data_IF_195307921524
#
_entry.id   IF_195307921524
#
_cell.length_a   1.000
_cell.length_b   1.000
_cell.length_c   1.000
_cell.angle_alpha   90.00
_cell.angle_beta   90.00
_cell.angle_gamma   90.00
#
_symmetry.space_group_name_H-M   'P 1'
#
loop_
_entity.id
_entity.type
_entity.pdbx_description
1 polymer ?
#
# COMPACT_ATOMS: atom_id res chain seq x y z
N UNK A 1 -6.73 -7.71 22.17
CA UNK A 1 -7.39 -7.97 20.63
C UNK A 1 -7.08 -8.41 19.80
N UNK A 2 -6.98 -9.58 18.84
CA UNK A 2 -6.18 -10.38 18.11
C UNK A 2 -6.98 -9.59 16.33
N UNK A 3 -6.40 -9.67 15.56
CA UNK A 3 -6.62 -9.15 14.30
C UNK A 3 -7.59 -9.82 13.87
N UNK A 4 -8.56 -9.66 12.73
CA UNK A 4 -8.98 -10.92 12.03
C UNK A 4 -8.23 -11.35 11.31
N UNK A 5 -8.85 -12.63 10.85
CA UNK A 5 -8.22 -13.71 9.78
C UNK A 5 -8.46 -12.92 8.40
N UNK A 6 -9.36 -12.02 8.34
CA UNK A 6 -9.81 -10.90 7.57
C UNK A 6 -8.77 -10.10 6.76
N UNK A 7 -7.83 -9.68 7.60
CA UNK A 7 -7.40 -8.30 7.53
C UNK A 7 -6.32 -8.66 7.47
N UNK A 8 -5.87 -10.26 8.45
CA UNK A 8 -4.25 -10.64 8.36
C UNK A 8 -3.93 -10.85 6.83
N UNK A 9 -5.11 -11.77 6.25
CA UNK A 9 -4.93 -12.34 5.02
C UNK A 9 -4.85 -10.98 3.92
N UNK A 10 -5.78 -10.10 4.45
CA UNK A 10 -4.64 -8.90 3.14
C UNK A 10 -3.37 -8.03 3.51
N UNK A 11 -3.39 -8.31 4.59
CA UNK A 11 -1.94 -7.44 5.20
C UNK A 11 -0.63 -8.40 4.35
N UNK A 12 -0.97 -9.66 5.10
CA UNK A 12 -0.39 -10.76 4.27
C UNK A 12 -0.22 -10.88 2.86
N UNK A 13 -1.08 -10.64 2.07
CA UNK A 13 -1.06 -10.88 0.46
C UNK A 13 -0.75 -9.79 0.18
N UNK A 14 -0.74 -8.53 0.65
CA UNK A 14 -0.38 -7.19 -0.06
C UNK A 14 1.31 -7.33 0.30
N UNK A 15 2.11 -7.87 1.33
CA UNK A 15 3.24 -7.36 1.54
C UNK A 15 3.61 -8.53 0.34
N UNK A 16 3.38 -10.15 0.77
CA UNK A 16 3.77 -10.70 0.06
C UNK A 16 4.17 -9.90 -1.85
N UNK A 17 3.06 -9.49 -2.56
CA UNK A 17 3.23 -9.00 -3.71
C UNK A 17 4.35 -7.67 -3.76
N UNK A 18 4.24 -6.89 -2.94
CA UNK A 18 5.63 -5.86 -2.07
C UNK A 18 6.66 -6.23 -2.22
N UNK A 19 7.10 -7.21 -1.33
CA UNK A 19 8.38 -7.78 -1.07
C UNK A 19 9.30 -8.93 -2.66
N UNK A 20 8.13 -9.41 -2.89
CA UNK A 20 8.09 -10.06 -4.03
C UNK A 20 8.47 -9.52 -5.68
N UNK A 21 7.80 -7.77 -5.43
CA UNK A 21 8.06 -7.31 -7.13
C UNK A 21 6.67 -7.52 -7.90
N UNK A 22 5.94 -8.23 -7.55
CA UNK A 22 4.72 -9.35 -8.24
C UNK A 22 3.63 -8.23 -8.19
N UNK A 23 3.64 -7.42 -7.58
CA UNK A 23 2.07 -6.69 -7.42
C UNK A 23 1.82 -5.83 -9.01
N UNK A 24 0.92 -6.22 -9.92
CA UNK A 24 0.25 -6.39 -11.09
C UNK A 24 0.43 -4.71 -11.79
N UNK A 25 -0.29 -3.49 -10.76
CA UNK A 25 0.00 -2.70 -11.18
C UNK A 25 1.30 -1.25 -10.84
N UNK A 26 2.40 -2.29 -10.42
CA UNK A 26 4.09 -1.74 -10.51
C UNK A 26 4.38 -2.92 -11.78
N UNK A 27 4.20 -3.24 -12.61
CA UNK A 27 4.58 -3.69 -13.64
C UNK A 27 5.59 -2.57 -14.52
N UNK A 28 7.16 -3.19 -14.70
CA UNK A 28 7.80 -2.28 -15.19
C UNK A 28 8.68 -1.35 -14.41
N UNK A 29 8.25 -1.51 -12.62
CA UNK A 29 8.45 0.01 -11.91
C UNK A 29 10.32 -0.99 -11.49
N UNK A 30 11.18 -0.31 -10.92
CA UNK A 30 12.04 -1.12 -10.18
C UNK A 30 12.47 -0.83 -8.77
N UNK A 31 11.30 -0.53 -8.05
CA UNK A 31 11.35 -0.42 -6.38
C UNK A 31 11.82 -1.29 -5.60
N UNK A 32 12.27 -2.34 -5.90
CA UNK A 32 12.58 -3.45 -4.66
C UNK A 32 13.80 -3.02 -3.89
N UNK A 33 14.59 -2.34 -5.02
CA UNK A 33 16.08 -2.00 -3.85
C UNK A 33 15.90 -0.75 -3.03
N UNK A 34 14.33 -0.20 -2.93
CA UNK A 34 14.00 0.93 -1.99
C UNK A 34 13.87 0.09 -0.69
N UNK A 35 13.63 -0.81 -0.70
CA UNK A 35 13.46 -1.71 1.13
C UNK A 35 14.76 -1.40 1.28
N UNK A 36 16.08 -1.47 0.88
CA UNK A 36 17.46 -1.47 1.24
C UNK A 36 18.08 0.16 1.36
N UNK A 37 18.05 1.39 -0.26
CA UNK A 37 18.29 2.36 -0.40
C UNK A 37 17.62 3.73 0.59
N UNK A 38 16.45 3.58 0.16
CA UNK A 38 14.96 4.39 0.85
C UNK A 38 13.84 4.01 1.90
N UNK A 39 14.36 2.96 2.70
CA UNK A 39 13.15 2.67 3.54
C UNK A 39 11.81 3.12 3.47
N UNK A 40 12.06 4.74 3.28
CA UNK A 40 11.14 5.69 4.14
C UNK A 40 10.28 5.57 2.81
N UNK A 41 10.59 5.10 1.73
CA UNK A 41 9.25 4.80 0.61
C UNK A 41 9.09 3.97 0.63
N UNK A 42 9.33 2.76 1.53
CA UNK A 42 8.14 1.54 1.20
C UNK A 42 7.68 1.52 2.90
N UNK A 43 7.88 2.47 3.93
CA UNK A 43 7.15 2.87 4.85
C UNK A 43 6.08 3.79 4.61
N UNK A 44 6.28 4.60 3.26
CA UNK A 44 4.84 5.28 3.23
C UNK A 44 3.97 4.79 2.73
N UNK A 45 4.14 3.35 1.71
CA UNK A 45 3.69 2.63 1.40
C UNK A 45 2.59 1.69 2.34
N UNK A 46 3.03 1.52 3.34
CA UNK A 46 2.12 0.65 4.33
C UNK A 46 1.50 1.16 5.40
N UNK A 47 2.12 2.67 5.22
CA UNK A 47 1.04 3.96 6.23
C UNK A 47 -0.09 3.80 4.96
N UNK A 48 0.45 4.37 3.89
CA UNK A 48 -1.05 4.63 3.49
C UNK A 48 -1.93 3.26 2.92
N UNK A 49 -1.50 2.11 3.30
CA UNK A 49 -2.53 0.93 2.80
C UNK A 49 -3.08 0.75 4.31
N UNK A 50 -2.63 0.83 5.34
CA UNK A 50 -3.25 0.74 6.70
C UNK A 50 -4.07 1.60 6.87
N UNK A 51 -4.11 3.33 6.57
CA UNK A 51 -4.75 4.42 6.68
C UNK A 51 -6.27 4.20 6.02
N UNK A 52 -5.35 3.64 4.94
CA UNK A 52 -7.14 3.40 3.90
C UNK A 52 -7.56 2.28 3.88
N UNK A 53 -7.30 1.12 4.41
CA UNK A 53 -7.96 -0.07 4.67
C UNK A 53 -9.20 0.26 5.75
N UNK A 54 -10.38 -0.40 4.89
CA UNK A 54 -11.55 -0.26 5.65
C UNK A 54 -12.41 -1.60 6.79
N UNK A 55 -12.47 -1.69 7.83
CA UNK A 55 -12.84 -2.96 8.54
C UNK A 55 -14.49 -2.89 8.63
N UNK A 56 -15.30 -4.15 8.97
CA UNK A 56 -16.15 -3.85 9.53
C UNK A 56 -16.42 -3.99 11.06
N UNK A 57 -17.66 -4.13 11.66
CA UNK A 57 -17.54 -4.60 13.02
C UNK A 57 -16.78 -5.61 13.38
N UNK A 58 -17.08 -6.71 12.97
CA UNK A 58 -16.01 -7.61 13.19
C UNK A 58 -14.67 -8.15 12.35
N UNK A 59 -13.98 -6.76 12.21
CA UNK A 59 -12.66 -6.98 11.70
C UNK A 59 -12.76 -6.91 9.65
N UNK A 60 -13.62 -7.50 9.19
CA UNK A 60 -13.27 -7.90 7.91
C UNK A 60 -13.39 -7.05 7.58
N UNK A 61 -12.12 -6.97 6.33
CA UNK A 61 -11.74 -5.89 5.17
C UNK A 61 -12.93 -6.05 4.25
N UNK A 62 -13.15 -4.40 4.18
CA UNK A 62 -14.34 -3.73 3.04
C UNK A 62 -13.85 -3.53 1.66
N UNK A 63 -12.59 -3.15 1.66
CA UNK A 63 -12.10 -2.01 0.37
C UNK A 63 -10.25 -2.57 -0.03
N UNK A 64 -10.38 -3.86 0.32
CA UNK A 64 -8.25 -4.10 0.11
C UNK A 64 -8.07 -3.80 -1.12
N UNK A 65 -8.43 -4.09 -2.24
CA UNK A 65 -7.84 -3.53 -3.47
C UNK A 65 -8.03 -2.20 -3.67
N UNK A 66 -8.78 -1.36 -2.90
CA UNK A 66 -8.67 0.56 -3.01
C UNK A 66 -7.62 0.83 -2.19
N UNK A 67 -7.26 -0.09 -1.04
CA UNK A 67 -6.21 0.29 -0.20
C UNK A 67 -4.55 -0.27 -0.80
N UNK A 68 -4.83 -1.51 -1.64
CA UNK A 68 -4.32 -1.63 -2.51
C UNK A 68 -3.44 -0.52 -3.52
N UNK A 69 -4.53 -0.27 -4.40
CA UNK A 69 -4.28 0.74 -5.55
C UNK A 69 -3.80 1.87 -4.65
N UNK A 70 -4.31 2.71 -3.44
CA UNK A 70 -3.99 3.55 -3.10
C UNK A 70 -2.19 3.82 -2.63
N UNK A 71 -2.19 2.52 -2.01
CA UNK A 71 -0.53 2.25 -1.64
C UNK A 71 0.61 2.30 -2.83
N UNK A 72 0.18 1.64 -3.81
CA UNK A 72 1.17 1.24 -5.07
C UNK A 72 1.07 2.47 -6.17
N UNK A 73 0.18 2.79 -6.15
CA UNK A 73 0.00 4.74 -7.03
C UNK A 73 1.21 5.17 -6.16
N UNK A 74 1.29 5.82 -5.10
CA UNK A 74 2.14 6.25 -4.53
C UNK A 74 3.31 5.74 -4.90
N UNK A 75 3.71 4.73 -4.72
CA UNK A 75 5.51 4.06 -4.97
C UNK A 75 5.54 4.30 -6.28
N UNK A 76 4.27 4.13 -7.57
CA UNK A 76 4.76 4.11 -8.51
C UNK A 76 4.79 5.37 -9.01
N UNK A 77 4.12 6.94 -8.40
CA UNK A 77 4.90 8.09 -8.27
C UNK A 77 6.00 8.43 -8.15
N UNK A 78 6.32 7.95 -7.09
CA UNK A 78 7.69 7.85 -6.39
C UNK A 78 8.72 7.55 -7.34
N UNK A 79 8.61 6.49 -8.19
CA UNK A 79 9.84 6.04 -9.07
C UNK A 79 9.38 6.44 -10.75
N UNK A 80 8.31 6.95 -11.39
CA UNK A 80 7.96 7.69 -12.15
C UNK A 80 7.70 8.70 -12.19
N UNK A 81 8.13 9.99 -12.50
CA UNK A 81 7.85 11.43 -12.58
C UNK A 81 6.49 11.70 -13.25
N UNK A 82 6.31 11.15 -14.34
CA UNK A 82 5.08 11.50 -15.45
C UNK A 82 3.91 10.52 -14.58
N UNK A 83 3.98 9.84 -13.75
CA UNK A 83 2.75 9.19 -13.49
C UNK A 83 1.71 10.12 -11.87
N UNK A 84 0.65 10.54 -12.28
CA UNK A 84 -0.18 11.21 -11.44
C UNK A 84 -1.15 10.80 -10.46
N UNK A 85 -1.34 10.57 -9.26
CA UNK A 85 -1.81 9.91 -8.28
C UNK A 85 -3.42 10.61 -8.38
N UNK A 86 -4.31 9.45 -8.94
CA UNK A 86 -6.13 10.10 -8.60
C UNK A 86 -6.56 9.25 -8.30
N UNK A 87 -7.76 10.03 -7.44
CA UNK A 87 -7.73 10.92 -6.83
C UNK A 87 -6.49 11.65 -6.37
N UNK A 88 -5.81 12.74 -5.82
CA UNK A 88 -4.76 13.02 -5.12
C UNK A 88 -5.09 12.47 -3.73
N UNK A 89 -4.29 12.25 -3.30
CA UNK A 89 -4.35 12.21 -1.50
C UNK A 89 -5.27 13.58 -0.54
N UNK A 90 -5.96 12.64 0.05
CA UNK A 90 -5.83 13.18 1.14
C UNK A 90 -4.80 13.46 2.35
N UNK A 91 -4.72 14.56 3.45
CA UNK A 91 -3.87 14.48 3.70
C UNK A 91 -3.99 13.25 5.11
N UNK A 92 -4.71 12.72 5.53
CA UNK A 92 -4.88 11.75 6.09
C UNK A 92 -4.25 10.38 5.80
N UNK A 93 -4.63 10.32 4.20
CA UNK A 93 -4.14 9.20 3.81
C UNK A 93 -2.80 8.66 3.65
N UNK A 94 -1.91 9.89 4.09
CA UNK A 94 -0.11 9.99 3.95
C UNK A 94 0.04 10.41 5.10
N UNK A 95 -0.54 9.86 6.48
CA UNK A 95 -0.07 10.45 8.08
C UNK A 95 0.73 9.74 8.23
N UNK A 96 2.13 9.49 9.08
CA UNK A 96 2.60 8.40 9.19
C UNK A 96 2.13 8.70 11.23
N UNK A 97 1.62 7.34 11.76
CA UNK A 97 1.13 7.13 13.14
C UNK A 97 2.10 6.19 13.88
#
# INVERSE_FOLDING_TARGET
>A
MRLSESFSGALRTFAYFMASGTHYQLEGIDYLKLYGEEPSAIEQVFAIFANVIELDKNGNVLNAKYAEKRAVDYLRSYCDPGFEVEPPYEDWEIELH
#
